data_IF_730813708142
#
_entry.id   IF_730813708142
#
_cell.length_a   1.000
_cell.length_b   1.000
_cell.length_c   1.000
_cell.angle_alpha   90.00
_cell.angle_beta   90.00
_cell.angle_gamma   90.00
#
_symmetry.space_group_name_H-M   'P 1'
#
loop_
_entity.id
_entity.type
_entity.pdbx_description
1 polymer ?
#
# COMPACT_ATOMS: atom_id res chain seq x y z
N UNK A 1 -31.87 -5.87 -29.13
CA UNK A 1 -30.43 -5.66 -29.19
C UNK A 1 -30.07 -4.49 -28.45
N UNK A 2 -29.39 -4.33 -27.53
CA UNK A 2 -28.60 -3.11 -26.46
C UNK A 2 -27.16 -2.88 -27.01
N UNK A 3 -26.42 -2.37 -27.85
CA UNK A 3 -25.33 -1.86 -28.01
C UNK A 3 -24.77 -1.39 -27.29
N UNK A 4 -24.06 -2.12 -25.90
CA UNK A 4 -23.00 -0.45 -25.04
C UNK A 4 -22.25 -0.55 -25.39
N UNK A 5 -21.96 0.70 -25.36
CA UNK A 5 -20.36 1.31 -25.90
C UNK A 5 -19.47 0.66 -25.00
N UNK A 6 -18.22 0.11 -25.37
CA UNK A 6 -17.05 0.11 -24.57
C UNK A 6 -16.75 1.30 -24.10
N UNK A 7 -15.87 1.23 -22.86
CA UNK A 7 -15.29 2.24 -22.60
C UNK A 7 -14.27 2.46 -23.16
N UNK A 8 -13.87 4.02 -23.56
CA UNK A 8 -12.88 4.40 -24.48
C UNK A 8 -11.62 3.97 -23.94
N UNK A 9 -10.96 3.17 -24.53
CA UNK A 9 -9.72 2.33 -24.14
C UNK A 9 -8.52 3.90 -24.92
N UNK A 10 -8.44 4.26 -23.90
CA UNK A 10 -6.94 5.44 -24.05
C UNK A 10 -5.89 4.54 -23.46
N UNK A 11 -4.80 4.15 -24.84
CA UNK A 11 -3.86 3.84 -24.53
C UNK A 11 -2.33 5.12 -24.40
N UNK A 12 -2.42 4.96 -23.46
CA UNK A 12 -1.43 5.80 -22.97
C UNK A 12 -0.16 5.47 -22.96
N UNK A 13 0.52 6.22 -23.93
CA UNK A 13 2.18 6.06 -23.86
C UNK A 13 2.80 6.79 -22.43
N UNK A 14 1.95 6.25 -21.37
CA UNK A 14 2.66 6.59 -20.13
C UNK A 14 3.43 5.33 -19.43
N UNK A 15 5.03 5.87 -19.74
CA UNK A 15 5.63 5.03 -18.65
C UNK A 15 5.47 4.09 -17.45
N UNK A 16 5.75 2.85 -17.41
CA UNK A 16 5.63 2.54 -16.25
C UNK A 16 4.99 3.23 -14.77
N UNK A 17 4.12 3.61 -14.48
CA UNK A 17 4.56 4.59 -12.90
C UNK A 17 5.16 3.96 -11.57
N UNK A 18 5.37 2.70 -11.92
CA UNK A 18 6.10 2.12 -10.75
C UNK A 18 7.92 2.56 -10.70
N UNK A 19 8.24 3.11 -12.05
CA UNK A 19 9.54 3.25 -12.46
C UNK A 19 10.04 4.27 -11.70
N UNK A 20 11.42 3.94 -11.59
CA UNK A 20 12.19 5.15 -11.37
C UNK A 20 11.85 5.75 -9.81
N UNK A 21 11.76 4.77 -8.68
CA UNK A 21 11.21 4.92 -7.88
C UNK A 21 11.33 3.74 -6.89
N UNK A 22 12.10 3.69 -5.55
CA UNK A 22 11.66 2.75 -4.97
C UNK A 22 10.54 2.51 -4.08
N UNK A 23 10.02 1.01 -4.02
CA UNK A 23 8.76 1.01 -2.96
C UNK A 23 9.27 1.41 -1.63
N UNK A 24 8.28 2.43 -1.06
CA UNK A 24 8.00 2.44 0.13
C UNK A 24 7.65 1.38 1.44
N UNK A 25 8.63 1.45 2.24
CA UNK A 25 9.09 0.51 3.40
C UNK A 25 8.19 1.71 4.75
N UNK A 26 7.38 0.18 5.04
CA UNK A 26 6.51 0.88 6.43
C UNK A 26 6.93 1.07 7.70
N UNK A 27 7.81 2.35 8.32
CA UNK A 27 8.40 2.05 9.39
C UNK A 27 8.06 1.56 10.56
N UNK A 28 6.40 1.52 10.46
CA UNK A 28 5.59 0.85 11.45
C UNK A 28 4.64 -0.35 11.40
N UNK A 29 5.48 -0.76 10.09
CA UNK A 29 4.86 -2.32 9.99
C UNK A 29 5.01 -3.34 11.42
N UNK A 30 4.01 -4.32 11.47
CA UNK A 30 4.57 -5.34 12.44
C UNK A 30 5.83 -6.49 12.37
N UNK A 31 5.82 -6.23 11.00
CA UNK A 31 7.70 -6.95 10.59
C UNK A 31 8.78 -5.73 11.45
N UNK A 32 8.86 -4.48 11.03
CA UNK A 32 9.90 -3.57 11.60
C UNK A 32 9.37 -3.40 13.26
N UNK A 33 8.60 -3.90 13.66
CA UNK A 33 8.21 -3.94 15.21
C UNK A 33 8.61 -4.88 15.62
N UNK A 34 8.56 -6.47 15.13
CA UNK A 34 8.93 -7.53 15.61
C UNK A 34 10.33 -7.91 15.55
N UNK A 35 11.08 -6.76 14.17
CA UNK A 35 12.87 -7.37 13.67
C UNK A 35 13.28 -6.14 14.65
N UNK A 36 12.85 -5.26 15.58
CA UNK A 36 13.32 -4.32 16.41
C UNK A 36 13.29 -4.75 17.99
N UNK A 37 12.45 -5.68 18.22
CA UNK A 37 12.12 -6.38 19.32
C UNK A 37 12.80 -7.44 19.74
N UNK A 38 13.27 -8.09 18.67
CA UNK A 38 13.90 -9.79 18.56
C UNK A 38 14.64 -9.30 19.29
N UNK A 39 15.15 -10.52 20.29
CA UNK A 39 16.61 -10.25 21.13
C UNK A 39 16.70 -11.94 21.73
N UNK A 40 17.87 -12.95 20.54
CA UNK A 40 18.80 -12.20 19.73
C UNK A 40 17.95 -11.72 18.71
N UNK A 41 18.81 -10.54 18.01
CA UNK A 41 18.77 -9.94 16.66
C UNK A 41 18.03 -11.17 15.58
N UNK A 42 17.09 -11.46 14.75
CA UNK A 42 16.71 -12.51 13.77
C UNK A 42 17.02 -11.51 12.58
N UNK A 43 17.80 -12.35 11.79
CA UNK A 43 17.88 -12.35 10.31
C UNK A 43 16.88 -11.89 9.39
N UNK A 44 15.55 -13.10 9.11
CA UNK A 44 14.81 -13.28 8.89
C UNK A 44 13.68 -12.41 8.55
N UNK A 45 13.79 -11.98 10.00
CA UNK A 45 12.84 -10.83 10.57
C UNK A 45 13.27 -9.25 10.31
N UNK A 46 14.67 -8.83 10.01
CA UNK A 46 14.80 -7.85 9.09
C UNK A 46 14.77 -7.83 8.09
N UNK A 47 14.77 -9.06 7.23
CA UNK A 47 15.22 -9.14 5.51
C UNK A 47 13.06 -8.89 5.77
N UNK A 48 12.26 -9.43 5.75
CA UNK A 48 10.86 -9.11 5.95
C UNK A 48 10.82 -7.46 5.66
N UNK A 49 11.17 -7.09 7.30
CA UNK A 49 10.66 -5.53 7.76
C UNK A 49 11.55 -4.69 6.83
N UNK A 50 12.86 -4.87 5.94
CA UNK A 50 12.91 -3.89 5.11
C UNK A 50 12.88 -4.42 3.77
N UNK A 51 11.79 -5.38 3.17
CA UNK A 51 11.26 -5.40 1.84
C UNK A 51 9.88 -4.29 2.13
N UNK A 52 9.61 -3.83 0.90
CA UNK A 52 8.66 -3.25 0.52
C UNK A 52 7.22 -3.89 0.37
N UNK A 53 6.42 -3.35 1.17
CA UNK A 53 5.06 -3.97 1.25
C UNK A 53 3.71 -3.02 1.34
N UNK A 54 2.58 -3.48 0.81
CA UNK A 54 1.21 -2.94 0.61
C UNK A 54 0.18 -2.61 2.50
N UNK A 55 0.46 -1.66 2.03
CA UNK A 55 -0.55 -1.46 3.43
C UNK A 55 -2.26 -1.63 3.22
N UNK A 56 -2.82 -2.43 4.32
CA UNK A 56 -4.47 -2.89 3.72
C UNK A 56 -5.30 -2.18 4.56
N UNK A 57 -6.15 -1.16 3.41
CA UNK A 57 -7.18 -1.09 4.21
C UNK A 57 -8.51 -1.31 3.99
N UNK A 58 -9.43 -1.31 5.34
CA UNK A 58 -10.50 -2.12 5.28
C UNK A 58 -11.37 -1.48 5.95
N UNK A 59 -13.18 -2.41 6.54
CA UNK A 59 -13.42 -1.30 7.12
C UNK A 59 -13.38 -0.88 8.68
N UNK A 60 -12.33 -1.47 9.04
CA UNK A 60 -11.65 -0.77 10.00
C UNK A 60 -11.59 0.94 10.11
N UNK A 61 -11.08 1.09 8.95
CA UNK A 61 -11.39 2.51 8.34
C UNK A 61 -12.20 2.95 8.04
N UNK A 62 -13.51 3.78 8.72
CA UNK A 62 -14.53 4.36 8.04
C UNK A 62 -14.66 5.47 6.53
N UNK A 63 -15.65 5.92 6.19
CA UNK A 63 -15.44 6.40 5.01
C UNK A 63 -15.07 7.83 5.81
N UNK A 64 -15.33 8.00 6.81
CA UNK A 64 -15.72 9.61 7.47
C UNK A 64 -13.66 10.04 7.51
N UNK A 65 -12.84 8.89 7.54
CA UNK A 65 -11.79 8.80 8.37
C UNK A 65 -10.48 8.22 7.18
N UNK A 66 -11.26 7.52 6.17
CA UNK A 66 -9.80 6.47 5.51
C UNK A 66 -9.31 7.84 4.47
N UNK A 67 -9.80 8.94 3.98
CA UNK A 67 -9.06 9.54 3.49
C UNK A 67 -7.85 10.23 4.06
N UNK A 68 -7.97 10.62 5.31
CA UNK A 68 -6.86 11.08 6.21
C UNK A 68 -6.20 10.24 6.40
N UNK A 69 -6.61 9.03 6.17
CA UNK A 69 -5.06 8.09 6.64
C UNK A 69 -4.39 7.22 5.17
N UNK A 70 -5.27 7.57 4.34
CA UNK A 70 -4.77 7.53 2.57
C UNK A 70 -3.81 8.81 2.43
N UNK A 71 -4.06 9.63 2.45
CA UNK A 71 -3.79 11.41 2.51
C UNK A 71 -1.80 11.09 3.25
N UNK A 72 -1.97 10.55 4.54
CA UNK A 72 -0.79 10.41 5.57
C UNK A 72 0.11 9.63 4.74
N UNK A 73 -0.64 7.67 4.24
CA UNK A 73 0.26 6.80 3.78
C UNK A 73 1.25 7.29 2.19
N UNK A 74 0.34 8.16 1.70
CA UNK A 74 0.68 8.79 0.25
C UNK A 74 1.75 9.90 0.77
N UNK A 75 1.49 10.56 1.38
CA UNK A 75 2.68 12.14 1.56
C UNK A 75 3.56 11.40 1.94
N UNK A 76 3.74 10.46 3.16
CA UNK A 76 5.03 9.72 3.42
C UNK A 76 5.93 9.68 2.59
N UNK A 77 5.65 8.70 1.78
CA UNK A 77 6.52 8.58 0.50
C UNK A 77 7.48 9.63 -0.44
N UNK A 78 5.90 10.45 -0.66
CA UNK A 78 6.49 11.80 -1.22
C UNK A 78 7.74 12.27 -0.95
N UNK A 79 7.44 12.52 0.75
CA UNK A 79 8.73 12.97 1.54
C UNK A 79 9.61 12.55 0.94
N UNK A 80 9.99 11.19 1.05
CA UNK A 80 11.23 10.29 0.48
C UNK A 80 11.47 10.40 -0.95
N UNK A 81 10.51 10.53 -1.79
CA UNK A 81 11.04 9.94 -3.30
C UNK A 81 10.44 8.81 -3.41
N UNK A 82 9.26 7.80 -2.40
CA UNK A 82 9.30 6.43 -2.96
C UNK A 82 7.89 6.27 -3.02
N UNK A 83 7.61 4.93 -4.10
CA UNK A 83 6.18 4.83 -4.72
C UNK A 83 5.26 4.17 -3.53
N UNK A 84 4.51 4.68 -3.56
CA UNK A 84 3.46 3.93 -2.27
C UNK A 84 2.56 2.62 -3.04
N UNK A 85 2.06 2.16 -2.22
CA UNK A 85 0.88 0.73 -2.36
C UNK A 85 -0.25 0.35 -1.56
N UNK A 86 -1.38 1.15 -1.81
CA UNK A 86 -2.37 0.46 -1.08
C UNK A 86 -3.24 -0.21 -1.14
N UNK A 87 -3.75 -1.57 -0.71
CA UNK A 87 -4.46 -2.07 -1.01
C UNK A 87 -6.01 -2.08 -0.25
N UNK A 88 -7.17 -1.99 -0.67
CA UNK A 88 -8.24 -1.78 -0.77
C UNK A 88 -9.39 -3.14 -0.63
N UNK A 89 -9.65 -3.90 0.85
CA UNK A 89 -9.59 -4.99 0.88
C UNK A 89 -11.37 -5.07 1.90
N UNK A 90 -12.34 -5.14 1.08
CA UNK A 90 -13.69 -4.87 1.49
C UNK A 90 -14.60 -5.70 0.70
N UNK A 91 -14.94 -7.00 0.59
CA UNK A 91 -15.86 -7.71 0.34
C UNK A 91 -16.91 -7.92 1.02
N UNK A 92 -18.10 -7.79 0.61
CA UNK A 92 -19.30 -7.64 1.49
C UNK A 92 -19.69 -8.57 2.52
N UNK A 93 -19.11 -10.20 2.74
CA UNK A 93 -18.71 -11.05 3.32
C UNK A 93 -17.72 -11.25 4.29
N UNK A 94 -17.58 -10.43 4.40
CA UNK A 94 -15.88 -10.32 5.31
C UNK A 94 -16.28 -10.04 6.70
N UNK A 95 -15.84 -11.15 7.72
CA UNK A 95 -16.18 -11.97 9.18
C UNK A 95 -15.04 -10.52 9.85
N UNK A 96 -15.29 -10.07 10.30
CA UNK A 96 -14.06 -9.44 11.69
C UNK A 96 -13.09 -10.41 11.92
#
# INVERSE_FOLDING_TARGET
MRVVRAPALILVDAANPLAGKPFYVDPASAAMVAARNANPPNAELTSVANTPQSYWLDQAFPPATVGGTVARYTGAPVRRRHAGSDAVWNPPSRLR
#
